data_IF_390452426470
#
_entry.id   IF_390452426470
#
_cell.length_a   1.000
_cell.length_b   1.000
_cell.length_c   1.000
_cell.angle_alpha   90.00
_cell.angle_beta   90.00
_cell.angle_gamma   90.00
#
_symmetry.space_group_name_H-M   'P 1'
#
loop_
_entity.id
_entity.type
_entity.pdbx_description
1 polymer ?
#
# COMPACT_ATOMS: atom_id res chain seq x y z
N UNK A 1 -11.98 32.58 -38.73
CA UNK A 1 -10.95 33.18 -39.99
C UNK A 1 -10.60 34.44 -38.65
N UNK A 2 -9.04 34.68 -38.28
CA UNK A 2 -7.91 34.41 -38.97
C UNK A 2 -6.79 34.68 -38.21
N UNK A 3 -5.75 33.79 -38.39
CA UNK A 3 -4.77 34.08 -38.17
C UNK A 3 -4.18 34.54 -38.85
N UNK A 4 -3.34 36.37 -39.10
CA UNK A 4 -1.94 36.12 -39.81
C UNK A 4 -0.98 36.35 -39.22
N UNK A 5 0.18 35.74 -38.85
CA UNK A 5 1.48 35.90 -39.45
C UNK A 5 2.51 37.21 -38.89
N UNK A 6 3.62 36.96 -37.95
CA UNK A 6 5.01 36.82 -38.87
C UNK A 6 5.63 37.70 -38.79
N UNK A 7 6.84 37.59 -38.72
CA UNK A 7 8.51 37.90 -38.94
C UNK A 7 9.29 39.24 -38.48
N UNK A 8 9.97 39.80 -38.35
CA UNK A 8 11.31 40.42 -38.70
C UNK A 8 11.43 41.29 -37.84
N UNK A 9 12.83 40.95 -36.47
CA UNK A 9 14.01 41.28 -37.17
C UNK A 9 14.06 42.72 -36.38
N UNK A 10 14.80 42.89 -34.93
CA UNK A 10 15.35 44.26 -34.68
C UNK A 10 16.83 44.03 -34.73
N UNK A 11 17.32 44.73 -36.03
CA UNK A 11 18.82 45.11 -35.95
C UNK A 11 19.37 46.53 -34.87
N UNK A 12 20.03 46.42 -35.03
CA UNK A 12 20.89 47.43 -33.63
C UNK A 12 21.28 48.41 -34.65
N UNK A 13 20.92 49.55 -33.48
CA UNK A 13 21.47 51.01 -33.93
C UNK A 13 22.37 51.34 -32.99
N UNK A 14 23.85 52.10 -33.67
CA UNK A 14 24.92 52.48 -33.49
C UNK A 14 24.79 53.94 -32.10
N UNK A 15 25.43 54.53 -31.63
CA UNK A 15 27.26 54.47 -32.04
C UNK A 15 27.52 55.41 -30.98
N UNK A 16 29.17 54.86 -30.91
CA UNK A 16 30.36 56.17 -30.76
C UNK A 16 31.11 55.60 -29.51
N UNK A 17 31.74 56.13 -28.33
CA UNK A 17 32.21 57.27 -28.86
C UNK A 17 34.25 56.86 -28.15
N UNK A 18 35.01 57.48 -29.19
CA UNK A 18 36.52 57.95 -29.11
C UNK A 18 37.20 57.98 -27.85
N UNK A 19 38.19 57.42 -27.73
CA UNK A 19 39.54 58.17 -27.30
C UNK A 19 40.93 57.47 -27.30
N UNK A 20 41.45 58.25 -28.30
CA UNK A 20 42.79 57.93 -28.42
C UNK A 20 44.04 58.81 -26.93
N UNK A 21 45.09 57.84 -27.22
CA UNK A 21 46.14 58.37 -25.80
C UNK A 21 47.37 57.23 -26.28
N UNK A 22 48.11 57.94 -27.29
CA UNK A 22 49.22 56.74 -27.11
C UNK A 22 50.30 57.77 -26.22
N UNK A 23 50.68 57.18 -25.24
CA UNK A 23 52.20 57.97 -24.54
C UNK A 23 53.47 56.16 -24.49
N UNK A 24 54.46 55.94 -24.93
CA UNK A 24 55.59 55.23 -25.17
C UNK A 24 56.19 55.36 -23.81
N UNK A 25 56.40 54.39 -23.20
CA UNK A 25 57.76 54.13 -22.09
C UNK A 25 58.77 53.16 -22.94
N UNK A 26 59.75 53.42 -22.69
CA UNK A 26 61.00 52.67 -23.20
C UNK A 26 61.01 51.45 -23.03
N UNK A 27 61.81 50.34 -23.84
CA UNK A 27 62.35 49.19 -23.91
C UNK A 27 62.76 48.31 -22.47
N UNK A 28 62.33 47.36 -21.60
CA UNK A 28 62.75 46.15 -20.70
C UNK A 28 63.24 45.23 -21.63
N UNK A 29 64.50 44.57 -21.54
CA UNK A 29 65.17 43.57 -22.16
C UNK A 29 64.35 42.00 -21.82
N UNK A 30 63.76 41.27 -23.06
CA UNK A 30 62.95 40.18 -23.28
C UNK A 30 63.73 39.47 -22.38
N UNK A 31 62.39 38.79 -21.44
CA UNK A 31 62.94 37.52 -20.35
C UNK A 31 61.75 36.77 -20.77
N UNK A 32 62.27 35.71 -21.50
CA UNK A 32 61.64 34.27 -21.92
C UNK A 32 60.40 34.05 -21.92
N UNK A 33 59.65 33.77 -22.60
CA UNK A 33 58.16 33.10 -22.90
C UNK A 33 57.91 32.25 -21.95
N UNK A 34 56.69 32.50 -21.31
CA UNK A 34 56.04 31.46 -20.30
C UNK A 34 55.42 30.42 -21.87
N UNK A 35 55.80 28.96 -21.22
CA UNK A 35 54.89 27.92 -21.85
C UNK A 35 53.57 27.98 -21.58
N UNK A 36 52.77 27.38 -22.83
CA UNK A 36 51.37 27.51 -22.80
C UNK A 36 50.82 26.89 -22.12
N UNK A 37 50.26 28.22 -20.57
CA UNK A 37 49.57 27.62 -19.38
C UNK A 37 48.31 27.12 -19.34
N UNK A 38 47.85 26.10 -19.99
CA UNK A 38 46.64 24.89 -19.79
C UNK A 38 45.66 25.52 -18.75
N UNK A 39 45.21 26.97 -19.39
CA UNK A 39 43.86 27.18 -18.63
C UNK A 39 43.12 26.71 -18.61
N UNK A 40 42.71 25.54 -17.54
CA UNK A 40 41.71 24.35 -17.54
C UNK A 40 40.13 25.48 -17.28
N UNK A 41 39.61 25.40 -18.75
CA UNK A 41 37.97 25.44 -18.35
C UNK A 41 37.62 25.04 -17.86
N UNK A 42 37.88 24.12 -16.40
CA UNK A 42 37.15 23.22 -15.29
C UNK A 42 37.02 24.28 -13.94
N UNK A 43 35.68 25.00 -13.65
CA UNK A 43 35.04 25.08 -12.90
C UNK A 43 33.46 24.70 -12.49
N UNK A 44 33.08 24.86 -13.97
CA UNK A 44 31.34 24.65 -14.00
C UNK A 44 31.02 23.04 -13.99
N UNK A 45 31.76 22.53 -14.83
CA UNK A 45 31.39 21.20 -14.87
C UNK A 45 31.46 20.58 -13.72
N UNK A 46 32.68 20.81 -12.92
CA UNK A 46 32.59 20.04 -11.99
C UNK A 46 31.67 20.68 -10.34
N UNK A 47 31.12 21.67 -10.22
CA UNK A 47 29.52 21.83 -9.72
C UNK A 47 28.66 21.38 -10.34
N UNK A 48 27.89 21.37 -11.73
CA UNK A 48 27.35 20.47 -11.94
C UNK A 48 27.06 18.73 -11.60
N UNK A 49 28.85 18.02 -11.67
CA UNK A 49 28.47 16.73 -11.04
C UNK A 49 28.07 16.59 -9.45
N UNK A 50 28.67 17.75 -8.44
CA UNK A 50 28.29 17.70 -7.51
C UNK A 50 26.52 18.05 -7.10
N UNK A 51 25.93 19.06 -7.62
CA UNK A 51 24.74 19.00 -7.57
C UNK A 51 24.05 17.91 -8.16
N UNK A 52 24.18 17.01 -8.49
CA UNK A 52 23.49 15.93 -9.43
C UNK A 52 23.92 14.88 -8.53
N UNK A 53 24.94 14.49 -7.74
CA UNK A 53 25.24 13.47 -7.36
C UNK A 53 24.64 13.78 -6.23
N UNK A 54 24.86 15.07 -5.08
CA UNK A 54 23.74 15.63 -3.96
C UNK A 54 22.44 15.18 -4.27
N UNK A 55 21.81 15.63 -4.88
CA UNK A 55 20.39 15.42 -5.59
C UNK A 55 20.45 13.09 -5.55
N UNK A 56 20.75 12.57 -5.87
CA UNK A 56 20.73 11.30 -5.98
C UNK A 56 21.05 10.74 -5.24
N UNK A 57 22.04 11.27 -3.70
CA UNK A 57 22.50 10.64 -2.78
C UNK A 57 20.96 10.99 -1.78
N UNK A 58 20.50 11.96 -1.89
CA UNK A 58 19.31 12.47 -1.33
C UNK A 58 17.87 12.05 -1.23
N UNK A 59 17.81 11.71 -2.76
CA UNK A 59 17.04 10.85 -3.00
C UNK A 59 16.78 9.12 -3.10
N UNK A 60 18.45 9.07 -3.10
CA UNK A 60 18.49 7.37 -2.49
C UNK A 60 18.15 7.64 -0.75
N UNK A 61 18.95 8.42 0.16
CA UNK A 61 18.37 8.22 1.74
C UNK A 61 17.17 8.66 1.65
N UNK A 62 16.35 9.42 1.11
CA UNK A 62 14.83 9.23 0.88
C UNK A 62 13.93 8.41 1.08
N UNK A 63 14.11 7.62 0.07
CA UNK A 63 13.73 6.10 -0.63
C UNK A 63 14.21 5.22 0.21
N UNK A 64 15.62 4.77 0.62
CA UNK A 64 15.95 4.32 1.12
C UNK A 64 15.24 4.09 2.78
N UNK A 65 15.20 5.27 3.35
CA UNK A 65 14.15 5.41 4.44
C UNK A 65 12.81 5.07 4.61
N UNK A 66 12.25 4.95 3.46
CA UNK A 66 10.53 5.07 3.56
C UNK A 66 10.35 3.57 3.11
N UNK A 67 11.28 3.01 2.48
CA UNK A 67 11.33 1.58 2.30
C UNK A 67 11.49 0.65 3.19
N UNK A 68 12.34 1.34 4.28
CA UNK A 68 12.85 0.85 5.80
C UNK A 68 11.54 0.97 6.72
N UNK A 69 11.02 2.43 7.12
CA UNK A 69 10.61 2.77 8.04
C UNK A 69 8.89 2.01 7.40
N UNK A 70 8.65 1.82 6.09
CA UNK A 70 7.20 1.81 5.96
C UNK A 70 6.63 3.24 5.88
N UNK A 71 5.89 3.49 5.04
CA UNK A 71 4.52 4.48 4.70
C UNK A 71 3.40 4.55 6.05
N UNK A 72 4.12 5.72 6.55
CA UNK A 72 2.90 5.80 7.67
C UNK A 72 1.41 6.06 7.36
N UNK A 73 0.38 5.80 7.74
CA UNK A 73 -0.45 5.77 7.53
C UNK A 73 -1.38 4.70 6.85
N UNK A 74 -1.15 3.41 6.73
CA UNK A 74 -2.11 2.10 5.80
C UNK A 74 -3.09 1.89 7.14
N UNK A 75 -4.40 2.04 6.92
CA UNK A 75 -5.53 1.63 7.87
C UNK A 75 -5.39 0.17 8.17
N UNK A 76 -5.56 -0.05 9.48
CA UNK A 76 -5.64 -1.43 9.93
C UNK A 76 -6.89 -1.41 9.96
N UNK A 77 -7.76 -2.61 9.57
CA UNK A 77 -8.70 -2.51 10.09
C UNK A 77 -9.22 -4.37 10.78
N UNK A 78 -10.49 -3.69 11.35
CA UNK A 78 -10.74 -5.08 11.83
C UNK A 78 -12.39 -6.14 11.04
N UNK A 79 -11.16 -7.33 11.15
CA UNK A 79 -12.05 -8.36 10.74
C UNK A 79 -12.98 -9.65 11.72
N UNK A 80 -14.09 -9.78 11.48
CA UNK A 80 -14.62 -11.05 11.72
C UNK A 80 -14.95 -11.91 11.12
N UNK A 81 -14.18 -12.85 12.05
CA UNK A 81 -14.43 -14.48 11.18
C UNK A 81 -15.03 -15.45 11.85
N UNK A 82 -15.76 -15.90 10.96
CA UNK A 82 -16.76 -16.61 10.90
C UNK A 82 -16.94 -18.26 10.82
N UNK A 83 -15.95 -19.13 11.37
CA UNK A 83 -16.03 -20.93 10.52
C UNK A 83 -17.29 -21.44 11.44
N UNK A 84 -17.90 -21.62 9.72
CA UNK A 84 -18.93 -22.99 9.94
C UNK A 84 -18.26 -24.56 10.23
N UNK A 85 -19.11 -24.78 10.54
CA UNK A 85 -18.90 -25.97 10.17
C UNK A 85 -20.17 -27.38 9.77
N UNK A 86 -19.70 -28.56 9.06
CA UNK A 86 -20.71 -29.15 8.50
C UNK A 86 -21.71 -29.58 9.58
N UNK A 87 -22.68 -29.81 9.42
CA UNK A 87 -23.87 -30.77 10.27
C UNK A 87 -23.77 -31.38 10.75
N UNK A 88 -22.97 -32.52 9.95
CA UNK A 88 -22.84 -33.71 10.78
C UNK A 88 -21.04 -33.78 11.48
N UNK A 89 -20.47 -32.68 11.44
CA UNK A 89 -18.97 -32.56 12.47
C UNK A 89 -18.90 -32.96 13.54
N UNK A 90 -18.30 -33.88 13.93
CA UNK A 90 -17.91 -34.69 15.24
C UNK A 90 -17.25 -33.51 16.16
N UNK A 91 -17.13 -34.09 17.32
CA UNK A 91 -16.61 -33.88 17.94
C UNK A 91 -14.75 -33.93 18.00
N UNK A 92 -14.72 -34.50 17.99
CA UNK A 92 -13.06 -34.77 18.00
C UNK A 92 -12.86 -33.56 16.08
N UNK A 93 -13.87 -33.30 15.36
CA UNK A 93 -13.76 -32.74 14.26
C UNK A 93 -13.47 -31.17 14.69
N UNK A 94 -14.37 -30.86 15.62
CA UNK A 94 -15.08 -29.71 16.44
C UNK A 94 -13.56 -29.39 17.18
N UNK A 95 -12.91 -30.09 18.07
CA UNK A 95 -11.95 -29.93 18.83
C UNK A 95 -10.80 -29.79 18.07
N UNK A 96 -10.51 -30.23 16.73
CA UNK A 96 -8.95 -30.18 16.04
C UNK A 96 -9.62 -28.77 15.14
N UNK A 97 -10.47 -28.41 14.73
CA UNK A 97 -10.64 -26.74 14.52
C UNK A 97 -10.32 -25.86 15.81
N UNK A 98 -11.12 -25.96 16.94
CA UNK A 98 -10.82 -25.36 17.71
C UNK A 98 -9.32 -24.93 18.38
N UNK A 99 -8.33 -25.89 18.25
CA UNK A 99 -7.22 -26.05 18.65
C UNK A 99 -6.01 -25.06 17.31
N UNK A 100 -6.80 -25.31 16.28
CA UNK A 100 -6.47 -24.68 15.39
C UNK A 100 -6.55 -22.89 15.34
N UNK A 101 -7.08 -22.55 16.05
CA UNK A 101 -7.61 -21.27 15.80
C UNK A 101 -6.67 -20.07 16.46
N UNK A 102 -6.12 -20.70 17.48
CA UNK A 102 -5.00 -19.63 17.96
C UNK A 102 -3.98 -19.51 17.04
N UNK A 103 -3.81 -20.28 16.05
CA UNK A 103 -2.91 -19.81 14.96
C UNK A 103 -2.67 -18.57 14.21
N UNK A 104 -4.36 -18.16 14.31
CA UNK A 104 -5.01 -16.72 13.50
C UNK A 104 -4.52 -15.98 14.57
N UNK A 105 -3.89 -15.56 15.98
CA UNK A 105 -3.60 -14.18 16.43
C UNK A 105 -5.04 -13.54 17.00
N UNK A 106 -6.52 -14.17 17.34
CA UNK A 106 -7.45 -13.69 17.60
C UNK A 106 -7.46 -12.78 18.08
N UNK A 107 -8.12 -11.21 18.40
CA UNK A 107 -8.02 -10.38 19.16
C UNK A 107 -9.04 -10.76 20.48
N UNK A 108 -8.48 -10.94 21.15
CA UNK A 108 -9.48 -11.60 22.39
C UNK A 108 -10.06 -13.12 22.13
N UNK A 109 -10.98 -13.51 22.78
CA UNK A 109 -11.27 -15.00 22.73
C UNK A 109 -12.14 -15.56 21.57
N UNK A 110 -12.14 -16.62 21.08
CA UNK A 110 -12.80 -17.50 20.40
C UNK A 110 -14.36 -17.90 20.84
N UNK A 111 -15.32 -17.55 20.19
CA UNK A 111 -16.22 -17.81 21.03
C UNK A 111 -16.63 -18.99 19.87
N UNK A 112 -17.32 -20.12 20.48
CA UNK A 112 -17.81 -21.00 20.14
C UNK A 112 -19.70 -21.03 20.12
N UNK A 113 -20.34 -21.00 18.80
CA UNK A 113 -21.75 -20.57 19.01
C UNK A 113 -22.27 -22.17 18.50
N UNK A 114 -23.44 -22.48 19.41
CA UNK A 114 -23.83 -23.92 18.75
C UNK A 114 -25.06 -23.20 18.16
N UNK A 115 -25.74 -24.43 17.56
CA UNK A 115 -26.68 -24.37 16.58
C UNK A 115 -28.13 -23.46 17.80
N UNK A 116 -28.56 -23.38 18.81
CA UNK A 116 -29.23 -23.20 19.78
C UNK A 116 -29.14 -21.71 19.93
N UNK A 117 -27.82 -21.42 19.93
CA UNK A 117 -27.15 -19.82 20.41
C UNK A 117 -27.88 -19.11 18.96
N UNK A 118 -27.22 -19.65 17.34
CA UNK A 118 -26.67 -19.18 16.09
C UNK A 118 -28.87 -19.36 15.98
N UNK A 119 -29.88 -20.16 16.58
CA UNK A 119 -31.08 -19.80 16.04
C UNK A 119 -31.88 -18.69 17.08
N UNK A 120 -31.10 -18.31 18.04
CA UNK A 120 -31.84 -17.16 19.01
C UNK A 120 -31.18 -16.02 18.62
N UNK A 121 -29.94 -15.97 17.91
CA UNK A 121 -29.57 -14.81 17.10
C UNK A 121 -30.40 -14.64 16.05
N UNK A 122 -30.27 -15.58 15.29
CA UNK A 122 -30.95 -15.06 14.07
C UNK A 122 -32.42 -14.60 14.16
N UNK A 123 -33.15 -14.87 15.12
CA UNK A 123 -34.48 -14.57 15.42
C UNK A 123 -34.53 -13.25 16.24
N UNK A 124 -33.32 -12.77 16.91
CA UNK A 124 -33.13 -11.57 17.24
C UNK A 124 -32.96 -10.80 16.47
N UNK A 125 -32.01 -10.66 15.26
CA UNK A 125 -31.41 -10.01 14.51
C UNK A 125 -32.51 -9.88 13.25
N UNK A 126 -33.43 -10.59 12.87
CA UNK A 126 -34.65 -10.33 11.93
C UNK A 126 -35.88 -9.95 12.67
N UNK A 127 -36.40 -9.92 14.19
CA UNK A 127 -37.34 -9.69 14.56
C UNK A 127 -38.44 -8.48 14.02
N UNK A 128 -37.66 -7.52 13.37
CA UNK A 128 -38.24 -6.33 12.79
C UNK A 128 -38.66 -6.78 11.39
N UNK A 129 -38.34 -8.08 10.68
CA UNK A 129 -38.53 -8.63 9.55
C UNK A 129 -38.92 -10.00 9.34
N UNK A 130 -40.06 -10.49 9.84
CA UNK A 130 -40.71 -11.42 10.44
C UNK A 130 -40.39 -12.61 9.02
N UNK A 131 -40.42 -11.88 7.62
CA UNK A 131 -40.69 -12.60 6.55
C UNK A 131 -39.57 -13.75 6.60
N UNK A 132 -38.03 -13.17 7.30
CA UNK A 132 -36.87 -13.86 7.18
C UNK A 132 -37.09 -15.03 8.04
N UNK A 133 -37.94 -14.74 9.16
CA UNK A 133 -38.47 -16.18 9.99
C UNK A 133 -39.12 -17.26 9.38
N UNK A 134 -40.45 -16.42 8.46
CA UNK A 134 -41.38 -17.89 8.57
C UNK A 134 -40.51 -19.07 7.37
N UNK A 135 -39.28 -19.00 6.65
CA UNK A 135 -38.83 -19.48 5.79
C UNK A 135 -37.58 -19.94 6.62
N UNK A 136 -36.72 -19.92 7.75
CA UNK A 136 -35.99 -20.57 8.22
C UNK A 136 -35.81 -21.74 9.19
N UNK A 137 -35.18 -22.48 9.51
CA UNK A 137 -35.25 -23.46 10.25
C UNK A 137 -34.25 -23.71 11.21
N UNK A 138 -34.08 -23.94 12.28
CA UNK A 138 -33.00 -23.94 13.41
C UNK A 138 -32.02 -25.27 12.58
N UNK A 139 -31.98 -25.88 12.17
CA UNK A 139 -31.63 -27.12 11.88
C UNK A 139 -30.54 -26.54 10.50
N UNK A 140 -31.23 -25.48 10.27
CA UNK A 140 -30.58 -25.19 8.68
C UNK A 140 -29.30 -23.90 9.29
N UNK A 141 -29.09 -23.80 10.51
CA UNK A 141 -28.10 -22.91 10.91
C UNK A 141 -26.87 -23.64 11.20
N UNK A 142 -25.35 -23.56 10.46
CA UNK A 142 -24.56 -24.16 11.24
C UNK A 142 -24.03 -23.70 12.52
N UNK A 143 -23.21 -24.57 13.16
CA UNK A 143 -22.18 -24.12 14.35
C UNK A 143 -21.34 -23.67 14.08
N UNK A 144 -20.52 -22.60 14.39
CA UNK A 144 -20.05 -21.66 14.28
C UNK A 144 -18.25 -21.53 15.04
N UNK A 145 -17.12 -21.38 14.54
CA UNK A 145 -16.39 -20.71 15.91
C UNK A 145 -16.76 -19.20 15.39
N UNK A 146 -16.60 -18.35 16.25
CA UNK A 146 -16.29 -16.73 15.84
C UNK A 146 -15.20 -16.47 16.42
N UNK A 147 -13.92 -15.57 15.94
CA UNK A 147 -12.68 -14.64 16.64
C UNK A 147 -12.87 -13.44 15.15
N UNK A 148 -12.31 -12.17 15.92
CA UNK A 148 -11.84 -11.13 15.73
C UNK A 148 -10.45 -11.52 14.98
N UNK A 149 -9.82 -10.34 14.03
CA UNK A 149 -8.50 -10.29 14.26
C UNK A 149 -8.20 -8.53 12.97
N UNK A 150 -6.93 -8.64 13.14
CA UNK A 150 -6.57 -6.90 12.68
C UNK A 150 -5.62 -7.38 11.53
N UNK A 151 -5.79 -6.44 10.41
CA UNK A 151 -4.82 -6.20 9.40
C UNK A 151 -4.80 -5.37 8.14
N UNK A 152 -3.76 -5.01 8.14
CA UNK A 152 -3.93 -4.22 6.48
C UNK A 152 -4.50 -4.83 5.48
N UNK A 153 -4.30 -5.99 4.73
CA UNK A 153 -4.96 -6.62 4.14
C UNK A 153 -5.56 -8.21 4.97
N UNK A 154 -6.78 -8.95 4.25
CA UNK A 154 -7.24 -10.52 4.45
C UNK A 154 -6.58 -11.04 3.36
N UNK A 155 -6.37 -11.91 3.61
CA UNK A 155 -5.69 -13.32 2.67
C UNK A 155 -6.35 -14.65 3.30
N UNK A 156 -6.98 -15.20 2.36
CA UNK A 156 -7.61 -16.82 2.81
C UNK A 156 -6.46 -17.36 2.60
N UNK A 157 -4.99 -17.26 2.52
CA UNK A 157 -3.86 -18.01 2.65
C UNK A 157 -3.30 -18.23 3.73
N UNK A 158 -3.71 -17.75 4.49
CA UNK A 158 -3.72 -18.05 6.12
C UNK A 158 -4.26 -18.91 7.13
N UNK A 159 -5.71 -19.29 6.38
CA UNK A 159 -6.19 -19.72 6.90
C UNK A 159 -6.50 -21.28 6.26
N UNK A 160 -5.12 -21.69 5.26
CA UNK A 160 -5.45 -22.90 4.49
C UNK A 160 -5.35 -24.31 5.64
N UNK A 161 -4.96 -24.00 6.63
CA UNK A 161 -5.01 -25.30 7.30
C UNK A 161 -6.52 -25.25 7.91
N UNK A 162 -7.02 -24.55 8.31
CA UNK A 162 -8.31 -24.85 9.13
C UNK A 162 -9.17 -24.73 8.17
N UNK A 163 -9.38 -24.21 6.71
CA UNK A 163 -10.76 -24.86 5.43
C UNK A 163 -10.61 -26.00 5.12
N UNK A 164 -9.21 -26.73 5.38
CA UNK A 164 -9.24 -28.26 5.02
C UNK A 164 -9.56 -29.08 6.10
N UNK A 165 -9.58 -28.42 7.08
CA UNK A 165 -10.08 -29.48 8.06
C UNK A 165 -11.80 -30.31 7.87
N UNK A 166 -11.22 -31.93 8.10
CA UNK A 166 -12.68 -32.52 8.27
C UNK A 166 -13.91 -31.88 9.25
N UNK A 167 -15.01 -31.31 8.72
CA UNK A 167 -16.16 -30.88 9.82
C UNK A 167 -15.85 -29.61 9.48
N UNK A 168 -15.30 -28.51 8.78
CA UNK A 168 -15.29 -27.03 7.99
C UNK A 168 -15.68 -27.52 7.04
N UNK A 169 -17.06 -26.25 7.07
CA UNK A 169 -18.11 -25.95 6.08
C UNK A 169 -17.56 -24.62 5.04
N UNK A 170 -17.04 -23.64 5.58
CA UNK A 170 -16.40 -22.14 4.82
C UNK A 170 -16.20 -21.90 6.09
N UNK A 171 -15.47 -20.72 5.43
CA UNK A 171 -14.94 -19.28 6.33
C UNK A 171 -15.04 -17.98 6.12
N UNK A 172 -16.47 -17.39 7.15
CA UNK A 172 -16.76 -16.38 6.03
C UNK A 172 -15.89 -15.10 7.04
N UNK A 173 -16.14 -14.15 6.06
CA UNK A 173 -14.76 -12.97 6.93
C UNK A 173 -15.29 -11.68 6.36
N UNK A 174 -16.04 -10.77 7.74
CA UNK A 174 -16.47 -9.32 7.29
C UNK A 174 -15.83 -8.46 8.08
N UNK A 175 -15.18 -7.43 6.75
CA UNK A 175 -14.30 -6.42 7.20
C UNK A 175 -15.30 -5.68 8.19
N UNK A 176 -15.00 -4.93 9.34
CA UNK A 176 -15.95 -4.34 9.84
C UNK A 176 -15.81 -2.72 9.09
N UNK A 177 -16.87 -2.18 9.41
CA UNK A 177 -17.44 -0.69 8.38
C UNK A 177 -16.75 -0.06 8.57
N UNK A 178 -15.72 0.56 7.29
CA UNK A 178 -15.23 1.63 6.90
C UNK A 178 -15.99 2.35 5.96
N UNK A 179 -15.76 3.73 6.56
CA UNK A 179 -16.77 4.74 5.68
C UNK A 179 -18.20 4.30 5.02
N UNK A 180 -18.99 3.38 5.73
CA UNK A 180 -20.17 2.73 5.77
C UNK A 180 -20.02 1.44 4.36
N UNK A 181 -18.82 0.99 4.21
CA UNK A 181 -18.52 0.04 3.23
C UNK A 181 -18.37 -1.17 3.96
N UNK A 182 -19.05 -2.20 3.90
CA UNK A 182 -19.01 -3.76 4.06
C UNK A 182 -18.31 -4.67 3.03
N UNK A 183 -17.26 -5.14 3.13
CA UNK A 183 -16.86 -6.41 2.86
C UNK A 183 -17.00 -7.80 2.97
N UNK A 184 -17.38 -8.67 2.51
CA UNK A 184 -17.80 -9.88 3.04
C UNK A 184 -16.90 -10.61 1.96
N UNK A 185 -15.53 -11.55 2.34
CA UNK A 185 -14.82 -12.59 1.93
C UNK A 185 -15.11 -13.87 2.02
N UNK A 186 -15.40 -14.93 1.43
CA UNK A 186 -15.62 -16.20 1.94
C UNK A 186 -14.76 -17.09 1.16
N UNK A 187 -13.61 -17.66 2.38
CA UNK A 187 -12.86 -19.03 1.56
C UNK A 187 -13.58 -20.07 2.22
N UNK A 188 -13.56 -21.04 1.27
CA UNK A 188 -14.13 -22.33 1.11
C UNK A 188 -13.27 -23.23 0.29
N UNK A 189 -12.65 -24.07 0.50
CA UNK A 189 -12.27 -25.01 0.16
C UNK A 189 -12.04 -25.65 -1.45
N UNK A 190 -13.26 -24.84 -2.43
CA UNK A 190 -13.44 -25.59 -3.56
C UNK A 190 -12.91 -24.14 -4.58
N UNK A 191 -12.88 -22.96 -3.80
CA UNK A 191 -12.27 -21.76 -4.87
C UNK A 191 -10.54 -21.82 -4.90
N UNK A 192 -10.28 -22.68 -4.74
CA UNK A 192 -8.79 -22.64 -4.53
C UNK A 192 -8.02 -24.23 -5.69
N UNK A 193 -8.58 -24.49 -6.33
CA UNK A 193 -8.05 -24.75 -7.84
C UNK A 193 -8.51 -24.00 -8.81
N UNK A 194 -7.47 -23.64 -9.31
CA UNK A 194 -7.59 -22.72 -10.47
C UNK A 194 -7.72 -23.65 -11.64
#
# INVERSE_FOLDING_TARGET
MTIPDASAANAAISPNLSAGGAVTSPDVPEATAPGPANRTRRPWFLLTIIVVASMLIGAGAATGAFLFAGLPGQPVHHYSVNIYLKSDATADQKAAVEAALPAFEPVGEVQFENRDQAWARFQELFKDRPEYLEGARKESLPESFKLETKGRLFDCAGYTKVRHLPGVDKIQVIQNRVNDYVAAITCDAEYANP
#
